data_IF_115625960642
#
_entry.id   IF_115625960642
#
_cell.length_a   1.000
_cell.length_b   1.000
_cell.length_c   1.000
_cell.angle_alpha   90.00
_cell.angle_beta   90.00
_cell.angle_gamma   90.00
#
_symmetry.space_group_name_H-M   'P 1'
#
loop_
_entity.id
_entity.type
_entity.pdbx_description
1 polymer ?
#
# COMPACT_ATOMS: atom_id res chain seq x y z
N UNK A 1 10.51 24.87 -3.24
CA UNK A 1 10.55 23.97 -3.61
C UNK A 1 9.55 23.08 -3.20
N UNK A 2 8.20 22.45 -3.70
CA UNK A 2 6.91 21.66 -3.07
C UNK A 2 7.57 20.05 -2.57
N UNK A 3 6.95 19.88 -1.55
CA UNK A 3 7.76 18.66 -1.55
C UNK A 3 6.49 17.54 -1.97
N UNK A 4 7.06 16.86 -3.02
CA UNK A 4 5.77 15.78 -3.69
C UNK A 4 6.14 14.31 -2.63
N UNK A 5 4.69 14.13 -2.63
CA UNK A 5 4.43 12.88 -1.43
C UNK A 5 4.63 11.76 -2.59
N UNK A 6 5.55 10.92 -2.87
CA UNK A 6 5.53 9.38 -3.86
C UNK A 6 4.18 8.85 -3.51
N UNK A 7 3.43 9.03 -4.50
CA UNK A 7 2.69 8.09 -4.49
C UNK A 7 2.89 6.38 -4.85
N UNK A 8 1.96 5.90 -4.37
CA UNK A 8 2.54 4.21 -4.74
C UNK A 8 2.66 4.00 -6.28
N UNK A 9 4.28 3.55 -6.79
CA UNK A 9 4.03 3.19 -8.12
C UNK A 9 3.05 1.48 -8.38
N UNK A 10 2.51 1.84 -9.89
CA UNK A 10 2.12 0.54 -9.94
C UNK A 10 2.95 -0.70 -10.11
N UNK A 11 3.03 -1.73 -9.47
CA UNK A 11 3.92 -2.87 -10.15
C UNK A 11 3.25 -3.42 -11.12
N UNK A 12 1.99 -3.38 -11.52
CA UNK A 12 1.54 -3.93 -12.36
C UNK A 12 0.40 -3.27 -13.54
N UNK A 13 0.46 -2.92 -14.75
CA UNK A 13 -0.95 -2.33 -15.45
C UNK A 13 -1.24 -3.24 -16.57
N UNK A 14 -2.21 -3.94 -16.62
CA UNK A 14 -2.37 -5.10 -17.77
C UNK A 14 -4.23 -4.73 -18.18
N UNK A 15 -3.82 -4.31 -19.69
CA UNK A 15 -5.42 -3.97 -20.10
C UNK A 15 -5.44 -5.68 -20.99
N UNK A 16 -7.16 -6.15 -20.40
CA UNK A 16 -7.30 -7.27 -21.03
C UNK A 16 -8.74 -7.33 -21.22
N UNK A 17 -9.29 -7.83 -21.95
CA UNK A 17 -10.75 -8.32 -21.72
C UNK A 17 -11.28 -9.57 -20.85
N UNK A 18 -11.95 -9.09 -20.07
CA UNK A 18 -13.23 -10.19 -19.31
C UNK A 18 -13.69 -11.50 -19.74
N UNK A 19 -14.04 -11.45 -20.95
CA UNK A 19 -15.56 -12.35 -21.44
C UNK A 19 -14.21 -12.61 -22.67
N UNK A 20 -15.05 -13.76 -23.59
CA UNK A 20 -14.17 -14.26 -25.00
C UNK A 20 -14.46 -13.26 -25.95
N UNK A 21 -15.82 -12.46 -26.05
CA UNK A 21 -16.36 -11.78 -27.06
C UNK A 21 -15.82 -10.52 -27.00
N UNK A 22 -15.07 -10.20 -26.18
CA UNK A 22 -14.03 -8.74 -25.92
C UNK A 22 -15.11 -7.57 -25.89
N UNK A 23 -15.91 -8.01 -25.41
CA UNK A 23 -17.05 -6.75 -24.96
C UNK A 23 -17.14 -6.19 -23.79
N UNK A 24 -16.41 -6.35 -23.55
CA UNK A 24 -16.16 -6.45 -21.36
C UNK A 24 -14.29 -5.82 -21.15
N UNK A 25 -14.10 -4.86 -21.67
CA UNK A 25 -12.69 -4.34 -21.23
C UNK A 25 -12.63 -3.55 -20.13
N UNK A 26 -11.29 -3.97 -19.80
CA UNK A 26 -10.71 -3.55 -18.44
C UNK A 26 -9.20 -2.79 -18.47
N UNK A 27 -9.01 -2.00 -17.78
CA UNK A 27 -7.74 -1.69 -17.50
C UNK A 27 -7.41 -2.06 -15.80
N UNK A 28 -6.65 -3.00 -15.41
CA UNK A 28 -6.09 -3.14 -14.09
C UNK A 28 -4.83 -2.54 -13.58
N UNK A 29 -4.63 -1.47 -12.66
CA UNK A 29 -3.61 -1.22 -11.83
C UNK A 29 -3.16 -1.74 -10.70
N UNK A 30 -2.19 -3.09 -10.57
CA UNK A 30 -1.63 -3.44 -9.43
C UNK A 30 -0.70 -2.64 -8.76
N UNK A 31 -1.17 -2.48 -7.32
CA UNK A 31 -0.05 -2.29 -6.48
C UNK A 31 0.31 -3.06 -5.05
N UNK A 32 1.30 -2.77 -4.51
CA UNK A 32 2.05 -4.02 -3.33
C UNK A 32 2.05 -2.86 -2.35
N UNK A 33 1.61 -3.36 -1.77
CA UNK A 33 1.28 -2.52 -0.15
C UNK A 33 2.35 -3.87 1.21
N UNK A 34 2.77 -3.00 2.29
CA UNK A 34 3.02 -3.92 3.41
C UNK A 34 2.09 -3.96 4.57
N UNK A 35 1.54 -5.07 5.29
CA UNK A 35 0.79 -4.73 6.38
C UNK A 35 1.97 -5.31 7.82
N UNK A 36 1.87 -4.38 8.36
CA UNK A 36 2.71 -5.13 9.62
C UNK A 36 2.03 -5.95 10.78
N UNK A 37 0.91 -6.60 10.22
CA UNK A 37 0.63 -8.37 10.44
C UNK A 37 -0.66 -8.86 9.63
N UNK A 38 -1.36 -9.64 10.38
CA UNK A 38 -2.64 -9.91 9.34
C UNK A 38 -3.22 -9.66 9.83
N UNK A 39 -4.92 -9.63 8.62
CA UNK A 39 -5.57 -9.43 9.01
C UNK A 39 -7.00 -9.67 10.27
N UNK A 40 -7.31 -8.11 10.91
CA UNK A 40 -8.04 -8.42 12.24
C UNK A 40 -9.31 -8.16 11.94
N UNK A 41 -10.10 -7.62 10.92
CA UNK A 41 -11.31 -7.64 10.70
C UNK A 41 -12.19 -8.57 9.98
N UNK A 42 -13.00 -8.65 9.89
CA UNK A 42 -13.58 -9.94 8.88
C UNK A 42 -14.33 -8.85 7.49
N UNK A 43 -14.03 -9.67 6.19
CA UNK A 43 -14.61 -8.94 5.32
C UNK A 43 -16.24 -8.75 5.79
N UNK A 44 -16.12 -7.72 4.69
CA UNK A 44 -18.25 -7.34 4.21
C UNK A 44 -18.66 -7.93 3.69
N UNK A 45 -20.14 -7.68 3.92
CA UNK A 45 -21.29 -8.84 3.44
C UNK A 45 -20.79 -8.92 1.87
N UNK A 46 -21.10 -10.21 1.82
CA UNK A 46 -20.56 -10.20 -0.07
C UNK A 46 -19.29 -10.27 -0.58
N UNK A 47 -18.27 -10.06 0.28
CA UNK A 47 -16.59 -10.27 -0.16
C UNK A 47 -15.91 -11.94 0.29
N UNK A 48 -15.50 -12.41 -0.18
CA UNK A 48 -14.69 -13.74 -0.25
C UNK A 48 -14.69 -13.57 1.35
N UNK A 49 -14.69 -14.68 2.64
CA UNK A 49 -14.40 -14.64 3.52
C UNK A 49 -13.04 -15.36 3.69
N UNK A 50 -12.50 -15.92 2.45
CA UNK A 50 -11.21 -16.68 3.00
C UNK A 50 -9.94 -15.69 2.35
N UNK A 51 -9.03 -15.62 3.61
CA UNK A 51 -7.82 -14.74 3.16
C UNK A 51 -6.96 -16.29 3.50
N UNK A 52 -5.91 -15.71 2.49
CA UNK A 52 -4.53 -16.61 3.12
C UNK A 52 -3.06 -16.18 2.99
N UNK A 53 -2.49 -15.81 3.81
CA UNK A 53 -1.29 -15.72 4.03
C UNK A 53 -0.24 -16.83 3.62
N UNK A 54 0.83 -16.65 2.41
CA UNK A 54 1.41 -17.46 2.10
C UNK A 54 2.29 -17.18 1.74
N UNK A 55 3.95 -17.90 2.04
CA UNK A 55 5.12 -17.80 1.56
C UNK A 55 5.12 -17.71 0.00
N UNK A 56 6.74 -17.42 -0.22
CA UNK A 56 6.55 -17.55 -1.70
C UNK A 56 6.59 -18.75 -2.28
N UNK A 57 7.35 -20.09 -1.17
CA UNK A 57 7.02 -21.20 -1.54
C UNK A 57 5.67 -21.63 -1.85
N UNK A 58 4.72 -21.58 -1.23
CA UNK A 58 3.59 -21.66 -1.23
C UNK A 58 3.00 -21.53 -2.30
N UNK A 59 3.68 -20.00 -2.70
CA UNK A 59 2.33 -19.35 -3.47
C UNK A 59 2.65 -20.40 -5.11
N UNK A 60 4.46 -20.51 -5.03
CA UNK A 60 4.87 -21.38 -6.28
C UNK A 60 3.95 -22.56 -7.00
N UNK A 61 3.55 -23.06 -5.67
CA UNK A 61 2.84 -24.30 -5.91
C UNK A 61 0.71 -24.38 -5.42
N UNK A 62 0.25 -22.99 -5.34
CA UNK A 62 -0.81 -22.80 -4.63
C UNK A 62 -1.81 -23.09 -6.14
N UNK A 63 -2.67 -24.21 -6.01
CA UNK A 63 -3.54 -25.11 -7.30
C UNK A 63 -4.46 -23.67 -7.85
N UNK A 64 -4.98 -23.00 -6.94
CA UNK A 64 -6.78 -22.26 -7.42
C UNK A 64 -5.58 -20.84 -7.93
N UNK A 65 -4.24 -20.42 -8.01
CA UNK A 65 -3.83 -19.33 -8.32
C UNK A 65 -3.75 -19.50 -9.87
N UNK A 66 -4.56 -18.09 -10.84
CA UNK A 66 -4.16 -17.78 -11.92
C UNK A 66 -2.84 -17.84 -12.65
N UNK A 67 -2.37 -18.37 -13.96
CA UNK A 67 -1.10 -18.21 -14.58
C UNK A 67 -0.42 -16.40 -13.76
N UNK A 68 -1.03 -15.71 -14.43
CA UNK A 68 -0.72 -13.95 -14.47
C UNK A 68 -1.12 -13.37 -12.85
N UNK A 69 -1.69 -14.09 -11.99
CA UNK A 69 -1.62 -13.21 -11.45
C UNK A 69 -0.44 -13.85 -10.21
N UNK A 70 -0.36 -15.06 -10.04
CA UNK A 70 0.93 -15.44 -10.19
C UNK A 70 2.44 -15.31 -10.08
N UNK A 71 2.44 -14.70 -11.60
CA UNK A 71 3.23 -14.40 -11.98
C UNK A 71 3.75 -12.79 -11.38
N UNK A 72 2.97 -11.70 -11.40
CA UNK A 72 2.48 -10.58 -10.66
C UNK A 72 3.23 -10.58 -9.04
N UNK A 73 2.28 -11.95 -8.48
CA UNK A 73 3.01 -11.84 -6.89
C UNK A 73 4.31 -12.63 -6.80
N UNK A 74 5.12 -12.91 -7.73
CA UNK A 74 6.55 -13.75 -7.85
C UNK A 74 6.95 -12.19 -7.80
N UNK A 75 7.05 -11.10 -8.66
CA UNK A 75 7.85 -10.34 -8.84
C UNK A 75 7.68 -9.39 -7.81
N UNK A 76 6.46 -8.79 -6.86
CA UNK A 76 6.49 -8.52 -5.88
C UNK A 76 6.75 -9.57 -4.74
N UNK A 77 6.93 -10.34 -4.51
CA UNK A 77 7.38 -10.94 -3.47
C UNK A 77 8.89 -11.26 -3.28
N UNK A 78 9.44 -11.42 -4.82
CA UNK A 78 10.83 -11.79 -5.03
C UNK A 78 12.16 -10.99 -5.51
N UNK A 79 11.21 -9.48 -6.09
CA UNK A 79 11.75 -7.92 -6.35
C UNK A 79 11.06 -6.76 -5.56
N UNK A 80 9.73 -6.82 -5.46
CA UNK A 80 9.55 -5.44 -5.19
C UNK A 80 9.75 -5.97 -2.95
N UNK A 81 9.48 -6.66 -2.71
CA UNK A 81 9.53 -6.61 -1.43
C UNK A 81 10.94 -7.05 -0.59
N UNK A 82 12.37 -7.32 -1.33
CA UNK A 82 13.88 -7.26 -1.31
C UNK A 82 14.17 -5.95 -0.96
N UNK A 83 13.61 -5.38 -2.27
CA UNK A 83 14.46 -4.17 -2.48
C UNK A 83 13.43 -2.78 -1.73
N UNK A 84 12.85 -3.32 -0.43
CA UNK A 84 11.34 -2.25 -0.36
C UNK A 84 12.40 -1.15 0.92
N UNK A 85 12.74 -0.04 0.40
CA UNK A 85 13.29 0.68 1.45
C UNK A 85 12.10 1.60 2.49
N UNK A 86 12.06 1.50 3.00
CA UNK A 86 11.69 2.68 4.31
C UNK A 86 12.12 4.06 3.82
N UNK A 87 11.00 4.38 2.92
CA UNK A 87 11.77 6.08 3.70
C UNK A 87 11.02 6.56 4.69
N UNK A 88 11.66 6.86 5.79
CA UNK A 88 11.63 7.83 6.76
C UNK A 88 11.51 9.34 6.23
N UNK A 89 10.02 9.62 6.41
CA UNK A 89 9.86 11.42 6.12
C UNK A 89 10.48 11.84 7.47
N UNK A 90 11.84 12.73 7.35
CA UNK A 90 11.92 13.27 8.21
C UNK A 90 10.92 14.13 9.15
N UNK A 91 10.92 13.45 9.90
CA UNK A 91 9.65 14.14 11.12
C UNK A 91 9.20 15.62 10.96
N UNK A 92 8.13 15.95 10.99
CA UNK A 92 7.49 16.97 11.41
C UNK A 92 7.89 17.48 12.64
N UNK A 93 9.24 18.13 12.73
CA UNK A 93 9.51 19.10 13.84
C UNK A 93 8.52 20.20 13.69
N UNK A 94 7.27 19.81 13.98
CA UNK A 94 6.71 20.91 14.71
C UNK A 94 6.39 20.99 16.07
N UNK A 95 8.03 21.28 16.66
CA UNK A 95 7.65 21.90 17.78
C UNK A 95 7.44 23.06 18.17
N UNK A 96 5.91 23.05 18.73
CA UNK A 96 5.41 24.20 18.84
C UNK A 96 5.34 24.25 20.12
N UNK A 97 6.20 24.82 21.16
CA UNK A 97 5.93 25.96 22.36
C UNK A 97 6.93 25.59 23.26
N UNK A 98 7.79 26.49 22.98
CA UNK A 98 8.53 27.31 23.36
C UNK A 98 7.63 28.66 24.14
N UNK A 99 6.46 28.69 24.79
CA UNK A 99 5.91 30.15 25.09
C UNK A 99 7.10 30.72 26.16
N UNK A 100 7.30 31.84 26.04
CA UNK A 100 7.16 32.62 26.86
C UNK A 100 6.74 33.01 27.92
N UNK A 101 7.82 33.77 29.59
CA UNK A 101 7.12 33.12 30.77
C UNK A 101 6.19 34.98 30.53
N UNK A 102 5.23 34.59 31.03
CA UNK A 102 3.72 35.78 31.50
C UNK A 102 4.71 36.65 32.63
N UNK A 103 5.30 37.71 32.21
CA UNK A 103 5.76 38.97 33.18
C UNK A 103 5.67 40.38 32.48
N UNK A 104 4.46 40.95 31.73
CA UNK A 104 4.63 42.07 31.68
C UNK A 104 2.90 42.36 31.44
N UNK A 105 2.06 42.27 32.05
CA UNK A 105 0.87 43.41 32.07
C UNK A 105 1.27 44.37 33.00
N UNK A 106 1.93 45.83 32.27
CA UNK A 106 1.65 46.89 33.01
C UNK A 106 0.95 47.87 32.30
N UNK A 107 -0.40 48.11 32.72
CA UNK A 107 -0.90 49.25 33.17
C UNK A 107 -0.68 50.39 32.74
N UNK A 108 -1.01 51.04 31.63
CA UNK A 108 -0.84 52.54 31.48
C UNK A 108 -2.31 52.96 30.40
N UNK A 109 -2.62 54.43 30.71
CA UNK A 109 -3.80 54.57 31.67
C UNK A 109 -4.80 54.79 30.89
#
# INVERSE_FOLDING_TARGET
MGRAILHPQTVSMLTHDLDPDGTHRHTDLGFAFLADGEPTGRPAKGEPAELRWVTAEELAVLADMPPNAREVAGIVVDGVRTEWSRFRSPSSNADRSSSPPASEQQSVP
#
